data_IF_492431362498
#
_entry.id   IF_492431362498
#
_cell.length_a   1.000
_cell.length_b   1.000
_cell.length_c   1.000
_cell.angle_alpha   90.00
_cell.angle_beta   90.00
_cell.angle_gamma   90.00
#
_symmetry.space_group_name_H-M   'P 1'
#
loop_
_entity.id
_entity.type
_entity.pdbx_description
1 polymer ?
#
# COMPACT_ATOMS: atom_id res chain seq x y z
N UNK A 1 -31.74 24.01 -45.35
CA UNK A 1 -31.66 24.46 -43.68
C UNK A 1 -31.00 23.32 -43.33
N UNK A 2 -30.06 22.36 -42.69
CA UNK A 2 -29.41 21.47 -42.83
C UNK A 2 -28.95 21.47 -40.85
N UNK A 3 -29.75 20.75 -39.86
CA UNK A 3 -29.45 21.31 -38.89
C UNK A 3 -28.38 19.99 -38.22
N UNK A 4 -26.89 20.69 -38.30
CA UNK A 4 -25.75 19.41 -37.68
C UNK A 4 -25.91 19.55 -36.67
N UNK A 5 -26.39 17.93 -36.15
CA UNK A 5 -27.01 17.84 -34.59
C UNK A 5 -24.82 17.14 -34.36
N UNK A 6 -24.32 18.38 -33.10
CA UNK A 6 -23.22 17.91 -32.36
C UNK A 6 -23.40 16.80 -31.57
N UNK A 7 -23.12 15.59 -31.94
CA UNK A 7 -23.19 14.17 -30.62
C UNK A 7 -22.11 14.66 -30.02
N UNK A 8 -22.09 15.61 -28.55
CA UNK A 8 -21.15 15.68 -27.96
C UNK A 8 -20.71 14.43 -27.07
N UNK A 9 -19.90 13.65 -27.71
CA UNK A 9 -19.70 12.09 -26.98
C UNK A 9 -18.68 12.36 -25.34
N UNK A 10 -19.81 13.22 -24.35
CA UNK A 10 -18.46 12.97 -22.72
C UNK A 10 -18.44 12.10 -22.78
N UNK A 11 -17.45 11.60 -23.30
CA UNK A 11 -16.29 9.94 -22.69
C UNK A 11 -15.85 10.40 -21.03
N UNK A 12 -17.28 10.16 -20.32
CA UNK A 12 -16.52 10.15 -19.08
C UNK A 12 -15.67 8.98 -18.53
N UNK A 13 -14.67 9.50 -18.52
CA UNK A 13 -13.48 8.65 -17.71
C UNK A 13 -13.33 8.57 -16.49
N UNK A 14 -14.46 8.28 -16.13
CA UNK A 14 -14.72 7.40 -14.65
C UNK A 14 -13.34 6.67 -14.32
N UNK A 15 -12.68 7.71 -13.22
CA UNK A 15 -11.23 7.57 -12.78
C UNK A 15 -12.02 6.60 -12.04
N UNK A 16 -12.37 5.29 -12.03
CA UNK A 16 -12.57 4.70 -11.10
C UNK A 16 -10.93 4.55 -10.21
N UNK A 17 -11.30 4.57 -9.30
CA UNK A 17 -10.23 4.55 -8.08
C UNK A 17 -10.01 3.12 -7.85
N UNK A 18 -8.41 2.42 -7.93
CA UNK A 18 -8.48 0.93 -8.14
C UNK A 18 -8.06 0.95 -6.74
N UNK A 19 -8.88 0.05 -5.94
CA UNK A 19 -8.66 -0.58 -4.99
C UNK A 19 -8.17 -1.71 -4.95
N UNK A 20 -7.59 -1.90 -3.80
CA UNK A 20 -6.94 -3.41 -3.80
C UNK A 20 -6.77 -3.83 -2.16
N UNK A 21 -6.98 -4.87 -1.46
CA UNK A 21 -6.45 -5.99 -0.86
C UNK A 21 -5.49 -6.80 -1.00
N UNK A 22 -4.64 -7.22 -0.41
CA UNK A 22 -3.36 -8.45 -0.69
C UNK A 22 -3.09 -8.76 0.68
N UNK A 23 -2.45 -10.49 0.91
CA UNK A 23 -1.84 -10.24 1.76
C UNK A 23 -0.17 -10.00 1.21
N UNK A 24 0.76 -9.98 2.08
CA UNK A 24 1.53 -10.15 2.42
C UNK A 24 2.48 -10.99 2.96
N UNK A 25 3.71 -11.04 2.57
CA UNK A 25 4.99 -11.75 3.26
C UNK A 25 6.36 -11.20 3.22
N UNK A 26 6.47 -10.47 4.09
CA UNK A 26 8.30 -9.94 4.66
C UNK A 26 9.43 -10.90 4.42
N UNK A 27 10.11 -10.74 3.26
CA UNK A 27 11.24 -12.24 4.08
C UNK A 27 12.63 -11.33 4.20
N UNK A 28 13.39 -11.36 5.32
CA UNK A 28 13.83 -10.77 5.72
C UNK A 28 15.76 -11.30 5.35
N UNK A 29 16.79 -10.44 5.35
CA UNK A 29 18.20 -11.36 4.98
C UNK A 29 18.48 -12.11 5.80
N UNK A 30 18.41 -12.25 7.16
CA UNK A 30 18.20 -13.27 8.09
C UNK A 30 17.35 -14.46 7.95
N UNK A 31 16.43 -14.42 7.46
CA UNK A 31 15.62 -15.45 7.25
C UNK A 31 13.98 -15.32 7.87
N UNK A 32 14.05 -14.34 8.93
CA UNK A 32 12.95 -14.09 9.40
C UNK A 32 11.81 -13.65 8.58
N UNK A 33 10.66 -13.95 8.78
CA UNK A 33 9.40 -14.17 8.25
C UNK A 33 8.41 -13.20 8.93
N UNK A 34 7.86 -11.87 8.10
CA UNK A 34 6.39 -11.68 8.54
C UNK A 34 5.61 -11.71 7.73
N UNK A 35 4.24 -11.98 8.51
CA UNK A 35 3.23 -11.44 7.47
C UNK A 35 2.01 -10.59 7.67
N UNK A 36 1.18 -10.51 6.66
CA UNK A 36 0.05 -8.59 6.90
C UNK A 36 -1.11 -8.95 5.71
N UNK A 37 -1.38 -8.29 5.92
CA UNK A 37 -2.36 -7.55 4.63
C UNK A 37 -2.17 -6.03 4.36
N UNK A 38 -1.76 -5.70 2.86
CA UNK A 38 -2.16 -4.72 2.50
C UNK A 38 -3.32 -4.08 1.88
N UNK A 39 -3.99 -2.83 2.40
CA UNK A 39 -5.22 -2.29 1.72
C UNK A 39 -4.88 -0.97 0.97
N UNK A 40 -5.03 -0.77 -0.14
CA UNK A 40 -4.93 0.62 -0.88
C UNK A 40 -6.16 0.90 -1.32
N UNK A 41 -6.70 2.34 -1.33
CA UNK A 41 -7.72 2.77 -1.86
C UNK A 41 -7.61 4.59 -2.01
N UNK A 42 -7.13 4.66 -3.29
CA UNK A 42 -6.65 5.90 -3.54
C UNK A 42 -5.13 6.15 -2.81
N UNK A 43 -5.53 7.49 -1.81
CA UNK A 43 -4.22 7.86 -1.32
C UNK A 43 -4.31 7.31 0.20
N UNK A 44 -5.34 6.65 0.54
CA UNK A 44 -5.20 5.78 1.90
C UNK A 44 -4.48 4.15 1.92
N UNK A 45 -3.98 4.17 2.87
CA UNK A 45 -3.29 2.89 2.80
C UNK A 45 -3.07 2.42 4.36
N UNK A 46 -3.66 1.19 4.51
CA UNK A 46 -3.21 0.37 5.58
C UNK A 46 -2.41 -0.82 5.25
N UNK A 47 -1.37 -1.10 6.34
CA UNK A 47 -0.35 -2.33 6.13
C UNK A 47 -0.35 -2.72 7.67
N UNK A 48 -0.65 -3.75 7.52
CA UNK A 48 -1.10 -4.28 9.12
C UNK A 48 -0.30 -5.64 9.01
N UNK A 49 0.52 -5.88 10.18
CA UNK A 49 0.87 -6.98 10.38
C UNK A 49 0.29 -7.90 11.13
N UNK A 50 0.08 -9.34 10.90
CA UNK A 50 -0.33 -10.15 11.85
C UNK A 50 -0.21 -10.65 13.14
N UNK A 51 0.88 -10.63 13.58
CA UNK A 51 1.73 -10.72 15.26
C UNK A 51 1.01 -9.54 16.05
N UNK A 52 0.54 -10.22 16.89
CA UNK A 52 -0.25 -8.98 17.93
C UNK A 52 1.34 -8.15 18.82
N UNK A 53 2.39 -8.48 18.75
CA UNK A 53 3.96 -7.66 18.92
C UNK A 53 4.19 -6.76 18.20
N UNK A 54 3.38 -6.58 16.79
CA UNK A 54 4.06 -5.96 15.57
C UNK A 54 3.21 -4.57 15.78
N UNK A 55 2.98 -3.53 14.60
CA UNK A 55 1.98 -3.02 14.22
C UNK A 55 1.38 -2.59 12.99
N UNK A 56 0.29 -1.52 13.01
CA UNK A 56 -0.38 -1.49 12.13
C UNK A 56 -0.01 0.39 11.32
N UNK A 57 0.33 0.07 10.59
CA UNK A 57 0.75 1.71 9.65
C UNK A 57 -0.71 1.90 8.68
N UNK A 58 -0.86 3.25 9.22
CA UNK A 58 -2.01 3.72 8.15
C UNK A 58 -1.50 5.17 7.79
N UNK A 59 -2.08 5.48 6.13
CA UNK A 59 -1.48 6.48 5.77
C UNK A 59 -3.02 7.12 5.12
N UNK A 60 -2.79 8.34 5.76
CA UNK A 60 -4.43 8.75 5.64
C UNK A 60 -3.94 10.51 4.88
N UNK A 61 -3.94 11.54 4.40
CA UNK A 61 -4.43 12.81 3.83
C UNK A 61 -2.47 13.14 4.14
N UNK A 62 -1.70 12.48 3.69
CA UNK A 62 -0.14 12.35 3.53
C UNK A 62 0.30 12.32 5.55
N UNK A 63 -0.20 11.67 6.04
CA UNK A 63 0.40 11.76 7.26
C UNK A 63 -0.20 9.86 8.12
N UNK A 64 0.87 10.13 8.37
CA UNK A 64 1.24 8.31 8.54
C UNK A 64 1.33 7.86 9.87
N UNK A 65 0.49 6.76 10.64
CA UNK A 65 0.04 6.77 12.03
C UNK A 65 0.59 5.39 12.41
N UNK A 66 1.64 4.94 13.04
CA UNK A 66 1.88 3.64 13.79
C UNK A 66 0.95 3.22 14.90
N UNK A 67 0.46 2.24 14.66
CA UNK A 67 -0.51 1.49 16.06
C UNK A 67 0.01 0.38 16.31
N UNK A 68 0.16 0.13 17.64
CA UNK A 68 1.07 -0.74 18.18
C UNK A 68 -0.13 -1.95 18.39
N UNK A 69 -0.11 -3.38 17.52
CA UNK A 69 -1.73 -4.14 17.43
C UNK A 69 -2.24 -4.43 18.99
N UNK A 70 -1.30 -4.75 19.70
CA UNK A 70 -1.01 -5.19 21.37
C UNK A 70 -2.06 -4.54 22.42
N UNK A 71 -1.28 -3.14 22.29
CA UNK A 71 -1.71 -2.23 23.39
C UNK A 71 -2.82 -0.86 22.73
N UNK A 72 -3.08 -1.33 21.43
CA UNK A 72 -3.91 -0.25 20.58
C UNK A 72 -3.28 1.79 20.64
N UNK A 73 -1.79 1.42 20.96
CA UNK A 73 -1.25 3.05 21.00
C UNK A 73 -1.10 3.75 19.93
N UNK A 74 -1.69 4.71 19.57
CA UNK A 74 -1.11 5.13 18.42
C UNK A 74 0.12 6.32 18.52
N UNK A 75 0.71 6.34 17.50
CA UNK A 75 1.72 7.64 17.35
C UNK A 75 1.97 7.79 16.07
N UNK A 76 1.99 9.25 15.86
CA UNK A 76 2.31 9.78 14.59
C UNK A 76 3.72 9.78 14.28
N UNK A 77 3.74 9.45 13.41
CA UNK A 77 5.33 9.64 12.57
C UNK A 77 5.20 10.57 11.56
N UNK A 78 7.19 10.80 11.74
CA UNK A 78 7.65 12.14 11.28
C UNK A 78 7.69 11.22 9.55
N UNK A 79 7.03 12.49 8.81
CA UNK A 79 7.37 12.22 7.52
C UNK A 79 8.80 11.44 6.86
N UNK A 80 10.23 12.32 7.90
CA UNK A 80 11.36 11.68 6.94
C UNK A 80 12.17 10.68 7.69
N UNK A 81 10.94 9.95 8.38
CA UNK A 81 11.16 8.34 9.02
C UNK A 81 11.38 7.73 7.27
N UNK A 82 13.39 7.26 7.36
CA UNK A 82 13.15 6.46 5.74
C UNK A 82 12.41 4.78 5.94
N UNK A 83 12.23 4.00 7.07
CA UNK A 83 11.66 3.29 6.91
C UNK A 83 10.25 3.38 6.06
N UNK A 84 9.64 4.37 5.98
CA UNK A 84 8.28 4.66 5.91
C UNK A 84 8.39 5.30 4.23
N UNK A 85 9.44 4.92 3.37
CA UNK A 85 9.80 5.96 1.86
C UNK A 85 8.78 4.84 1.55
N UNK A 86 9.04 3.43 1.31
CA UNK A 86 8.26 2.45 0.85
C UNK A 86 6.78 2.48 0.80
N UNK A 87 6.56 2.59 1.81
CA UNK A 87 4.69 2.74 1.88
C UNK A 87 4.24 4.30 1.97
N UNK A 88 5.20 5.61 1.57
CA UNK A 88 5.04 6.69 1.27
C UNK A 88 4.59 6.37 -0.85
N UNK A 89 5.63 6.00 -0.85
CA UNK A 89 5.64 5.25 -2.31
C UNK A 89 4.73 4.37 -3.13
N UNK A 90 4.15 3.33 -2.41
CA UNK A 90 2.81 2.44 -2.28
C UNK A 90 1.72 3.72 -2.29
N UNK A 91 1.59 4.63 -1.21
CA UNK A 91 0.38 5.54 -0.75
C UNK A 91 0.23 6.43 -2.24
N UNK A 92 1.59 6.91 -2.74
CA UNK A 92 1.38 8.64 -3.38
C UNK A 92 1.43 7.83 -5.04
N UNK A 93 2.29 6.93 -5.22
CA UNK A 93 2.28 6.76 -6.73
C UNK A 93 1.30 5.34 -7.24
N UNK A 94 0.64 5.02 -6.45
CA UNK A 94 -0.65 4.03 -6.79
C UNK A 94 -1.48 4.54 -7.43
N UNK A 95 -2.16 4.08 -8.89
CA UNK A 95 -2.07 2.80 -9.38
C UNK A 95 -0.90 3.29 -10.44
N UNK A 96 -0.09 3.73 -10.69
CA UNK A 96 1.57 4.14 -11.42
C UNK A 96 2.37 3.85 -11.02
N UNK A 97 2.58 3.10 -9.95
CA UNK A 97 3.87 2.71 -9.23
C UNK A 97 5.05 2.35 -10.72
N UNK A 98 5.95 2.74 -10.55
CA UNK A 98 7.24 2.87 -11.05
C UNK A 98 7.77 1.20 -10.93
N UNK A 99 8.83 1.08 -12.00
CA UNK A 99 9.34 -0.55 -11.54
C UNK A 99 10.59 -0.15 -10.51
N UNK A 100 11.29 1.13 -11.01
CA UNK A 100 12.58 1.53 -9.88
C UNK A 100 12.43 2.96 -9.18
N UNK A 101 12.82 2.74 -7.68
CA UNK A 101 13.09 4.00 -7.09
C UNK A 101 14.26 4.04 -6.56
N UNK A 102 14.99 5.25 -6.42
CA UNK A 102 16.35 5.08 -5.69
C UNK A 102 16.20 6.92 -5.07
N UNK A 103 16.68 6.48 -3.71
CA UNK A 103 16.40 7.85 -3.05
C UNK A 103 18.09 7.94 -2.04
N UNK A 104 18.65 8.30 -2.06
CA UNK A 104 19.83 8.23 -1.35
C UNK A 104 20.37 6.94 -1.41
N UNK A 105 20.47 5.94 -0.49
CA UNK A 105 20.93 4.84 -0.17
C UNK A 105 19.99 3.37 -0.60
N UNK A 106 18.39 4.24 -0.23
CA UNK A 106 17.50 3.55 -0.63
C UNK A 106 17.02 2.92 -2.10
N UNK A 107 17.06 1.68 -2.13
CA UNK A 107 16.66 1.49 -3.72
C UNK A 107 15.29 0.38 -3.56
N UNK A 108 14.75 0.55 -4.12
CA UNK A 108 13.17 -0.40 -4.17
C UNK A 108 13.05 -1.20 -5.71
N UNK A 109 13.10 -1.96 -5.92
CA UNK A 109 12.76 -2.81 -7.21
C UNK A 109 11.38 -2.87 -7.57
N UNK A 110 10.96 -2.77 -8.10
CA UNK A 110 8.59 -3.51 -8.00
C UNK A 110 8.87 -4.08 -9.25
N UNK A 111 8.38 -5.53 -8.74
CA UNK A 111 8.49 -6.58 -9.91
C UNK A 111 6.60 -6.54 -10.19
N UNK A 112 5.95 -5.91 -10.94
CA UNK A 112 4.40 -6.27 -11.23
C UNK A 112 3.78 -7.69 -12.03
N UNK A 113 2.56 -7.77 -11.38
CA UNK A 113 1.72 -9.25 -11.63
C UNK A 113 1.23 -8.92 -12.99
N UNK A 114 0.86 -9.91 -13.87
CA UNK A 114 0.26 -9.84 -15.41
C UNK A 114 -1.17 -9.01 -14.90
N UNK A 115 -1.94 -9.33 -13.89
CA UNK A 115 -3.16 -8.75 -12.67
C UNK A 115 -3.00 -7.88 -12.31
N UNK A 116 -2.19 -6.53 -13.02
CA UNK A 116 -2.05 -5.03 -12.22
C UNK A 116 -1.87 -4.47 -11.02
N UNK A 117 -1.59 -5.56 -10.42
CA UNK A 117 -0.69 -5.07 -9.26
C UNK A 117 1.11 -5.37 -8.50
N UNK A 118 1.06 -5.18 -7.90
CA UNK A 118 2.33 -5.77 -7.46
C UNK A 118 2.68 -7.10 -6.87
N UNK A 119 3.73 -7.75 -7.68
CA UNK A 119 4.07 -9.28 -6.84
C UNK A 119 4.83 -9.23 -6.26
N UNK A 120 5.88 -8.34 -6.31
CA UNK A 120 7.25 -8.41 -4.95
C UNK A 120 8.19 -7.22 -4.92
N UNK A 121 8.05 -6.39 -4.01
CA UNK A 121 9.37 -5.41 -3.72
C UNK A 121 10.54 -5.62 -3.53
N UNK A 122 11.72 -5.38 -3.72
CA UNK A 122 13.05 -5.48 -2.80
C UNK A 122 13.43 -4.30 -2.94
N UNK A 123 14.11 -4.04 -1.71
CA UNK A 123 13.51 -3.16 -0.40
C UNK A 123 15.31 -3.30 -0.33
N UNK A 124 16.01 -2.12 -0.73
CA UNK A 124 17.77 -2.21 -0.45
C UNK A 124 18.37 -1.03 0.45
N UNK A 125 18.75 -0.99 1.48
CA UNK A 125 19.82 0.39 2.22
C UNK A 125 20.76 -0.29 2.52
N UNK A 126 21.46 0.50 3.48
CA UNK A 126 22.80 0.07 3.95
C UNK A 126 22.32 -1.04 6.06
N UNK A 127 20.68 -0.15 6.40
CA UNK A 127 20.77 -1.06 7.05
C UNK A 127 19.34 -2.08 6.97
N UNK A 128 18.34 -1.83 6.08
CA UNK A 128 17.56 -2.98 5.31
C UNK A 128 17.86 -3.75 3.88
N UNK A 129 17.54 -5.08 4.30
CA UNK A 129 17.57 -5.91 3.18
C UNK A 129 16.28 -6.71 3.39
N UNK A 130 15.38 -6.42 2.31
CA UNK A 130 14.34 -7.33 2.57
C UNK A 130 13.27 -7.43 1.17
N UNK A 131 12.71 -8.95 1.24
CA UNK A 131 11.55 -8.54 0.07
C UNK A 131 10.54 -8.59 0.45
N UNK A 132 9.17 -8.24 -0.25
CA UNK A 132 7.68 -7.96 0.08
C UNK A 132 6.99 -8.93 -1.24
N UNK A 133 6.30 -9.92 -1.06
CA UNK A 133 5.88 -10.31 -1.99
C UNK A 133 4.19 -10.47 -1.45
N UNK A 134 3.90 -10.02 -2.71
CA UNK A 134 2.18 -9.58 -2.37
C UNK A 134 1.24 -11.05 -3.20
N UNK A 135 0.40 -11.05 -2.53
CA UNK A 135 -0.71 -12.69 -2.88
C UNK A 135 -1.98 -12.53 -2.57
N UNK A 136 -2.59 -12.97 -2.85
CA UNK A 136 -4.08 -13.54 -2.77
C UNK A 136 -5.12 -11.75 -2.96
N UNK A 137 -4.50 -10.80 -4.01
CA UNK A 137 -4.96 -9.68 -4.47
C UNK A 137 -6.44 -10.18 -4.66
N UNK A 138 -7.34 -9.30 -4.29
CA UNK A 138 -8.43 -8.83 -5.26
C UNK A 138 -8.99 -7.23 -5.10
N UNK A 139 -9.49 -6.60 -5.79
CA UNK A 139 -10.16 -5.78 -5.90
C UNK A 139 -11.41 -5.26 -5.69
N UNK A 140 -12.20 -5.71 -4.50
CA UNK A 140 -12.96 -5.56 -4.39
C UNK A 140 -13.14 -4.19 -3.65
N UNK A 141 -14.27 -3.40 -3.47
CA UNK A 141 -14.68 -2.19 -2.67
C UNK A 141 -14.31 -2.21 -1.32
N UNK A 142 -12.96 -1.13 -0.69
CA UNK A 142 -12.74 -1.26 0.62
C UNK A 142 -13.54 -0.42 1.43
N UNK A 143 -14.39 -0.76 2.83
CA UNK A 143 -14.80 0.43 3.24
C UNK A 143 -13.88 1.05 4.01
N UNK A 144 -14.22 2.78 3.69
CA UNK A 144 -13.31 3.13 4.59
C UNK A 144 -12.88 3.19 5.90
N UNK A 145 -13.81 2.21 6.34
CA UNK A 145 -13.89 2.43 8.32
C UNK A 145 -12.41 1.19 8.79
N UNK A 146 -11.95 0.87 7.57
CA UNK A 146 -10.50 0.54 7.60
C UNK A 146 -9.13 0.94 8.12
N UNK A 147 -9.23 2.26 6.93
CA UNK A 147 -8.34 3.17 7.39
C UNK A 147 -8.30 4.17 8.84
N UNK A 148 -9.20 4.42 9.75
CA UNK A 148 -9.40 4.46 10.78
C UNK A 148 -8.46 3.43 12.00
N UNK A 149 -7.68 4.43 12.42
CA UNK A 149 -6.70 3.80 13.61
C UNK A 149 -7.52 2.97 14.92
N UNK A 150 -8.29 3.13 14.94
CA UNK A 150 -9.15 1.73 16.10
C UNK A 150 -9.77 1.03 15.39
N UNK A 151 -10.10 0.47 13.63
CA UNK A 151 -10.22 -0.67 13.69
C UNK A 151 -9.42 -1.74 13.17
N UNK A 152 -9.33 -2.61 13.16
CA UNK A 152 -8.57 -3.79 13.00
C UNK A 152 -8.95 -4.77 11.89
N UNK A 153 -8.34 -5.24 11.15
CA UNK A 153 -8.78 -6.24 10.34
C UNK A 153 -8.34 -7.85 10.92
N UNK A 154 -9.22 -8.79 11.32
CA UNK A 154 -9.59 -9.93 10.77
C UNK A 154 -9.00 -10.77 10.46
N UNK A 155 -8.11 -11.96 10.45
CA UNK A 155 -7.45 -12.83 9.37
C UNK A 155 -8.51 -13.81 9.53
N UNK A 156 -9.12 -14.07 8.45
CA UNK A 156 -9.55 -15.30 8.01
C UNK A 156 -8.16 -16.18 7.49
N UNK A 157 -8.10 -17.21 7.75
CA UNK A 157 -7.03 -18.40 7.06
C UNK A 157 -8.13 -18.82 6.35
#
# INVERSE_FOLDING_TARGET
MKKLVLLFSFYLNSLFAIEVTCNFEEVYKNGDVQEGVLMLNDNLLRYQYTKDNLYTIISKQNKFYLIRNDSKIVQKLSENTESLKNFIILASDYPNIKKTYQDNDLFIKVEKSEVAFIKRLSIQSNDINLSVNFFNCNFDPINKKYFRHFNFVEYTH
#
